data_IF_088389535030
#
_entry.id   IF_088389535030
#
_cell.length_a   1.000
_cell.length_b   1.000
_cell.length_c   1.000
_cell.angle_alpha   90.00
_cell.angle_beta   90.00
_cell.angle_gamma   90.00
#
_symmetry.space_group_name_H-M   'P 1'
#
loop_
_entity.id
_entity.type
_entity.pdbx_description
1 polymer ?
#
# COMPACT_ATOMS: atom_id res chain seq x y z
N UNK A 1 0.42 -4.66 17.41
CA UNK A 1 1.06 -4.56 19.14
C UNK A 1 1.34 -3.44 19.89
N UNK A 2 1.00 -2.90 21.17
CA UNK A 2 0.94 -1.77 22.08
C UNK A 2 1.89 -1.46 22.11
N UNK A 3 2.61 -0.30 22.08
CA UNK A 3 4.05 -0.04 23.11
C UNK A 3 3.60 1.71 23.83
N UNK A 4 3.93 1.88 24.30
CA UNK A 4 3.94 2.95 25.28
C UNK A 4 4.78 4.08 24.72
N UNK A 5 4.87 5.31 24.16
CA UNK A 5 6.21 5.78 23.92
C UNK A 5 5.83 6.78 25.03
N UNK A 6 6.99 7.31 25.46
CA UNK A 6 6.92 8.35 26.48
C UNK A 6 7.43 9.87 25.69
N UNK A 7 6.56 10.55 25.38
CA UNK A 7 6.69 11.88 24.38
C UNK A 7 6.90 12.86 25.16
N UNK A 8 7.28 14.21 24.90
CA UNK A 8 6.70 15.05 25.06
C UNK A 8 5.94 15.90 25.76
N UNK A 9 5.23 16.35 26.24
CA UNK A 9 4.23 16.74 26.63
C UNK A 9 4.23 18.46 25.83
N UNK A 10 3.86 19.02 24.46
CA UNK A 10 3.72 19.96 24.82
C UNK A 10 2.11 20.95 23.78
N UNK A 11 0.65 20.24 25.19
CA UNK A 11 0.07 20.83 25.04
C UNK A 11 -0.41 22.18 25.56
N UNK A 12 0.52 22.20 26.67
CA UNK A 12 0.48 24.14 27.19
C UNK A 12 1.46 25.06 26.87
N UNK A 13 2.92 24.41 26.05
CA UNK A 13 3.60 25.26 25.53
C UNK A 13 5.19 24.31 25.04
N UNK A 14 5.06 24.96 23.54
CA UNK A 14 6.56 24.23 23.12
C UNK A 14 7.87 24.90 23.81
N UNK A 15 7.76 25.94 23.60
CA UNK A 15 9.22 25.97 24.76
C UNK A 15 9.54 25.74 25.77
N UNK A 16 8.26 25.63 27.02
CA UNK A 16 8.49 25.49 28.16
C UNK A 16 8.70 23.51 28.66
N UNK A 17 9.49 23.16 27.83
CA UNK A 17 9.51 21.52 27.72
C UNK A 17 9.74 20.83 28.87
N UNK A 18 10.67 21.45 29.47
CA UNK A 18 11.62 21.19 30.63
C UNK A 18 10.15 21.29 32.08
N UNK A 19 9.23 22.03 31.88
CA UNK A 19 8.12 21.49 33.00
C UNK A 19 6.77 20.99 32.40
N UNK A 20 6.82 20.69 31.16
CA UNK A 20 5.98 20.04 30.80
C UNK A 20 5.94 18.50 31.19
N UNK A 21 6.83 18.00 31.31
CA UNK A 21 7.08 16.56 31.34
C UNK A 21 6.94 15.70 30.51
N UNK A 22 6.65 14.38 30.45
CA UNK A 22 6.27 13.59 29.41
C UNK A 22 5.06 12.66 29.75
N UNK A 23 4.04 12.75 28.44
CA UNK A 23 3.23 11.68 28.12
C UNK A 23 3.28 10.80 28.27
N UNK A 24 3.04 9.36 28.53
CA UNK A 24 2.33 8.32 27.67
C UNK A 24 1.74 8.27 26.90
N UNK A 25 2.05 7.84 25.48
CA UNK A 25 0.84 7.59 24.76
C UNK A 25 0.53 6.35 24.12
N UNK A 26 0.07 5.24 24.21
CA UNK A 26 0.09 4.48 23.52
C UNK A 26 -0.22 4.04 21.89
N UNK A 27 0.59 3.52 21.73
CA UNK A 27 0.63 3.55 20.04
C UNK A 27 0.04 1.78 19.79
N UNK A 28 -0.21 1.83 18.32
CA UNK A 28 -0.59 0.62 17.83
C UNK A 28 0.06 0.51 16.31
N UNK A 29 1.21 -0.43 16.47
CA UNK A 29 2.02 -0.47 15.74
C UNK A 29 2.27 -2.24 14.91
N UNK A 30 2.05 -2.15 13.62
CA UNK A 30 2.55 -3.57 13.02
C UNK A 30 3.66 -4.13 13.39
N UNK A 31 3.74 -5.72 13.53
CA UNK A 31 4.96 -6.02 13.90
C UNK A 31 5.74 -6.98 13.01
N UNK A 32 7.14 -6.20 12.82
CA UNK A 32 8.22 -7.37 11.67
C UNK A 32 6.78 -7.02 10.65
N UNK A 33 6.35 -5.85 9.76
CA UNK A 33 6.01 -5.43 8.26
C UNK A 33 6.34 -6.10 7.21
N UNK A 34 5.91 -6.87 6.22
CA UNK A 34 6.48 -6.46 4.98
C UNK A 34 5.46 -6.37 4.34
N UNK A 35 5.80 -5.36 2.70
CA UNK A 35 5.05 -4.96 1.39
C UNK A 35 5.34 -5.23 0.35
N UNK A 36 4.40 -5.66 -0.43
CA UNK A 36 4.83 -5.91 -2.20
C UNK A 36 3.89 -4.52 -2.63
N UNK A 37 5.28 -3.96 -3.34
CA UNK A 37 4.30 -2.07 -3.86
C UNK A 37 4.33 -2.66 -5.20
N UNK A 38 3.59 -2.43 -6.32
CA UNK A 38 3.74 -2.57 -7.72
C UNK A 38 3.83 -1.04 -7.70
N UNK A 39 4.43 -0.63 -9.12
CA UNK A 39 5.07 1.12 -9.47
C UNK A 39 4.69 1.05 -10.81
N UNK A 40 3.97 1.64 -11.20
CA UNK A 40 3.68 2.20 -12.62
C UNK A 40 3.76 3.51 -12.87
N UNK A 41 4.44 4.29 -13.93
CA UNK A 41 4.27 6.06 -14.28
C UNK A 41 4.18 5.60 -15.84
N UNK A 42 3.16 6.80 -16.38
CA UNK A 42 3.03 7.16 -17.70
C UNK A 42 4.15 7.58 -18.19
N UNK A 43 5.25 8.57 -17.71
CA UNK A 43 6.28 9.34 -18.62
C UNK A 43 7.26 8.05 -17.57
N UNK A 44 7.97 7.59 -18.99
CA UNK A 44 8.96 6.14 -18.98
C UNK A 44 9.90 7.24 -18.41
N UNK A 45 10.75 8.31 -18.85
CA UNK A 45 11.64 8.85 -18.42
C UNK A 45 11.87 8.99 -17.14
N UNK A 46 10.86 8.95 -16.43
CA UNK A 46 10.72 9.35 -15.04
C UNK A 46 10.62 7.68 -14.42
N UNK A 47 9.98 7.07 -14.92
CA UNK A 47 9.83 5.92 -14.22
C UNK A 47 10.96 4.98 -14.56
N UNK A 48 12.32 5.72 -15.76
CA UNK A 48 13.10 4.47 -15.83
C UNK A 48 14.27 4.84 -15.02
N UNK A 49 14.45 6.40 -14.28
CA UNK A 49 14.78 7.12 -13.06
C UNK A 49 14.53 6.42 -11.84
N UNK A 50 13.75 6.48 -12.08
CA UNK A 50 13.00 5.65 -10.32
C UNK A 50 13.47 4.11 -10.11
N UNK A 51 13.12 3.48 -10.96
CA UNK A 51 13.62 2.08 -11.61
C UNK A 51 14.99 2.06 -11.10
N UNK A 52 16.13 2.44 -11.69
CA UNK A 52 17.31 2.28 -11.28
C UNK A 52 17.44 2.67 -10.19
N UNK A 53 17.31 3.65 -9.59
CA UNK A 53 17.31 4.15 -7.72
C UNK A 53 17.07 3.19 -6.90
N UNK A 54 15.77 2.20 -7.32
CA UNK A 54 15.27 1.50 -6.75
C UNK A 54 15.88 0.16 -6.84
N UNK A 55 16.02 -0.22 -7.69
CA UNK A 55 17.28 -1.18 -7.85
C UNK A 55 18.24 -1.38 -7.89
N UNK A 56 19.22 -0.23 -7.62
CA UNK A 56 20.18 -0.17 -7.40
C UNK A 56 20.78 0.85 -5.80
N UNK A 57 19.09 0.77 -5.12
CA UNK A 57 19.03 1.11 -3.75
C UNK A 57 19.55 2.38 -3.34
N UNK A 58 19.83 3.16 -4.02
CA UNK A 58 20.29 4.70 -4.48
C UNK A 58 19.27 5.55 -4.30
N UNK A 59 18.71 5.36 -2.65
CA UNK A 59 17.90 6.60 -2.32
C UNK A 59 18.29 7.71 -1.44
N UNK A 60 17.65 9.29 -1.89
CA UNK A 60 18.33 10.25 -1.58
C UNK A 60 17.74 10.01 0.46
N UNK A 61 16.66 9.70 0.58
CA UNK A 61 16.36 9.53 2.08
C UNK A 61 16.15 8.25 2.63
N UNK A 62 16.64 7.85 3.52
CA UNK A 62 16.16 6.46 4.27
C UNK A 62 15.16 5.95 4.35
N UNK A 63 14.29 4.83 3.53
CA UNK A 63 12.42 5.03 3.54
C UNK A 63 12.72 4.85 4.45
N UNK A 64 11.23 4.80 5.18
CA UNK A 64 10.27 4.73 6.34
C UNK A 64 8.90 4.13 6.31
N UNK A 65 7.92 3.73 7.55
CA UNK A 65 6.95 2.87 7.39
C UNK A 65 6.17 3.83 8.00
N UNK A 66 5.87 4.88 7.56
CA UNK A 66 4.45 6.47 8.04
C UNK A 66 5.62 6.99 9.23
N UNK A 67 6.28 7.14 9.69
CA UNK A 67 7.22 7.86 11.15
C UNK A 67 8.55 7.15 10.75
N UNK A 68 9.40 8.34 10.54
CA UNK A 68 10.53 8.08 10.43
C UNK A 68 11.08 7.52 11.31
N UNK A 69 10.97 6.95 12.39
CA UNK A 69 11.40 6.16 13.90
C UNK A 69 11.06 4.35 12.86
N UNK A 70 10.20 4.71 12.28
CA UNK A 70 10.38 3.06 11.53
C UNK A 70 10.77 3.09 9.95
N UNK A 71 12.16 2.84 10.10
CA UNK A 71 12.96 2.44 8.93
C UNK A 71 12.90 1.05 8.25
N UNK A 72 12.58 1.47 6.73
CA UNK A 72 12.53 0.40 5.70
C UNK A 72 14.01 -0.02 5.41
N UNK A 73 13.73 -1.62 4.84
CA UNK A 73 14.71 -1.88 3.97
C UNK A 73 14.19 -2.41 2.66
N UNK A 74 14.42 -1.62 1.38
CA UNK A 74 14.26 -2.50 0.02
C UNK A 74 14.61 -3.81 -0.04
N UNK A 75 13.65 -4.61 -0.37
CA UNK A 75 14.49 -5.98 -0.98
C UNK A 75 13.67 -6.25 -2.48
N UNK A 76 15.02 -6.93 -3.32
CA UNK A 76 14.37 -7.78 -4.32
C UNK A 76 13.31 -6.44 -5.54
N UNK A 77 13.96 -5.77 -5.24
CA UNK A 77 13.38 -4.18 -6.51
C UNK A 77 13.83 -4.69 -8.24
N UNK A 78 12.76 -5.02 -8.53
CA UNK A 78 12.90 -5.56 -9.93
C UNK A 78 12.45 -4.61 -10.69
N UNK A 79 12.35 -4.44 -12.38
CA UNK A 79 11.55 -4.12 -13.17
C UNK A 79 11.19 -5.68 -13.98
N UNK A 80 9.83 -5.54 -14.02
CA UNK A 80 8.87 -6.58 -14.35
C UNK A 80 7.93 -6.17 -16.15
N UNK A 81 8.21 -6.73 -16.67
CA UNK A 81 7.16 -6.97 -17.90
C UNK A 81 5.87 -6.93 -17.83
N UNK A 82 4.80 -6.16 -17.99
CA UNK A 82 3.41 -6.50 -17.76
C UNK A 82 2.38 -6.61 -18.75
N UNK A 83 1.76 -7.66 -18.73
CA UNK A 83 0.98 -7.30 -20.26
C UNK A 83 -0.70 -6.97 -19.78
N UNK A 84 -1.16 -5.87 -19.87
CA UNK A 84 -2.14 -6.01 -20.03
C UNK A 84 -3.22 -6.89 -20.00
N UNK A 85 -4.16 -7.72 -19.19
CA UNK A 85 -5.39 -8.51 -19.54
C UNK A 85 -6.41 -7.80 -20.05
N UNK A 86 -7.10 -8.51 -20.89
CA UNK A 86 -8.56 -7.95 -21.27
C UNK A 86 -9.57 -9.83 -21.34
N UNK A 87 -10.89 -9.48 -20.73
CA UNK A 87 -11.67 -10.47 -21.11
C UNK A 87 -12.82 -9.90 -20.41
N UNK A 88 -13.99 -10.39 -20.82
CA UNK A 88 -15.33 -10.10 -20.63
C UNK A 88 -15.90 -11.83 -20.09
N UNK A 89 -16.02 -11.13 -18.46
CA UNK A 89 -17.32 -12.98 -17.64
C UNK A 89 -16.00 -13.55 -17.30
N UNK A 90 -14.82 -13.43 -17.10
CA UNK A 90 -14.25 -14.57 -16.58
C UNK A 90 -13.35 -14.04 -14.97
N UNK A 91 -13.24 -15.72 -14.43
CA UNK A 91 -12.83 -14.96 -13.03
C UNK A 91 -11.44 -14.91 -13.07
N UNK A 92 -10.52 -13.79 -12.36
CA UNK A 92 -9.41 -13.34 -11.98
C UNK A 92 -8.61 -13.56 -10.66
N UNK A 93 -7.55 -14.16 -10.66
CA UNK A 93 -7.08 -14.59 -9.26
C UNK A 93 -6.18 -13.40 -8.78
N UNK A 94 -6.58 -12.40 -8.08
CA UNK A 94 -5.65 -11.13 -7.72
C UNK A 94 -4.89 -10.80 -6.79
N UNK A 95 -3.13 -10.76 -7.01
CA UNK A 95 -2.19 -10.68 -5.80
C UNK A 95 -2.05 -9.94 -5.00
N UNK A 96 -3.15 -8.21 -5.52
CA UNK A 96 -2.57 -7.22 -4.85
C UNK A 96 -3.89 -6.98 -4.43
N UNK A 97 -4.15 -5.85 -3.52
CA UNK A 97 -4.90 -4.94 -2.99
C UNK A 97 -6.27 -4.51 -4.12
N UNK A 98 -7.55 -4.59 -3.80
CA UNK A 98 -8.60 -4.83 -4.55
C UNK A 98 -9.44 -3.49 -4.58
N UNK A 99 -9.27 -2.97 -5.68
CA UNK A 99 -10.30 -1.23 -5.26
C UNK A 99 -11.47 -2.10 -6.26
N UNK A 100 -12.53 -1.86 -5.26
CA UNK A 100 -13.56 -2.52 -5.55
C UNK A 100 -14.58 -1.65 -6.61
N UNK A 101 -14.02 -0.41 -7.39
CA UNK A 101 -14.80 -0.09 -8.07
C UNK A 101 -14.32 -0.33 -9.77
N UNK A 102 -13.02 -1.28 -9.48
CA UNK A 102 -12.41 -1.76 -10.85
C UNK A 102 -13.12 -3.27 -11.11
N UNK A 103 -14.91 -3.48 -10.10
CA UNK A 103 -14.87 -5.09 -10.72
C UNK A 103 -15.99 -4.46 -10.98
N UNK A 104 -16.33 -5.73 -12.56
CA UNK A 104 -17.58 -5.30 -13.26
C UNK A 104 -19.20 -6.46 -13.05
N UNK A 105 -19.31 -7.30 -12.10
CA UNK A 105 -20.07 -8.22 -12.16
C UNK A 105 -20.80 -8.11 -10.53
N UNK A 106 -21.76 -8.58 -10.62
CA UNK A 106 -22.00 -8.80 -9.41
C UNK A 106 -23.01 -10.19 -9.12
N UNK A 107 -22.87 -10.77 -7.95
CA UNK A 107 -21.35 -10.10 -6.85
C UNK A 107 -20.24 -9.81 -7.56
N UNK A 108 -19.40 -9.16 -7.42
CA UNK A 108 -17.80 -8.70 -7.76
C UNK A 108 -16.98 -9.84 -7.64
N UNK A 109 -17.05 -10.23 -6.32
CA UNK A 109 -16.01 -10.92 -5.48
C UNK A 109 -16.57 -12.36 -5.33
N UNK A 110 -15.60 -13.42 -5.41
CA UNK A 110 -15.91 -14.69 -5.17
C UNK A 110 -15.49 -14.96 -3.70
N UNK A 111 -15.96 -14.86 -2.44
CA UNK A 111 -15.31 -14.75 -1.22
C UNK A 111 -15.46 -16.52 -0.80
N UNK A 112 -14.14 -17.17 -0.13
CA UNK A 112 -14.00 -18.36 0.37
C UNK A 112 -14.34 -18.11 1.88
N UNK A 113 -15.08 -19.55 1.79
CA UNK A 113 -15.61 -19.73 3.46
C UNK A 113 -14.04 -19.60 4.64
N UNK A 114 -13.05 -20.23 3.70
CA UNK A 114 -11.88 -20.24 4.85
C UNK A 114 -11.19 -18.96 4.91
N UNK A 115 -11.16 -17.73 4.21
CA UNK A 115 -10.85 -16.84 4.47
C UNK A 115 -11.06 -15.38 5.05
N UNK A 116 -10.23 -14.26 5.44
CA UNK A 116 -11.13 -13.68 6.26
C UNK A 116 -10.86 -12.69 5.16
N UNK A 117 -11.11 -11.27 5.33
CA UNK A 117 -11.26 -10.44 4.38
C UNK A 117 -11.39 -8.84 5.13
N UNK A 118 -10.80 -7.42 4.70
CA UNK A 118 -11.15 -6.42 5.31
C UNK A 118 -10.98 -5.69 3.97
N UNK A 119 -11.80 -4.27 4.65
CA UNK A 119 -12.21 -3.68 3.31
C UNK A 119 -11.80 -2.47 4.13
N UNK A 120 -11.49 -1.03 3.74
CA UNK A 120 -11.35 -0.14 4.31
C UNK A 120 -10.85 1.42 3.17
N UNK A 121 -11.64 2.29 3.53
CA UNK A 121 -11.82 3.39 2.66
C UNK A 121 -10.53 4.40 2.90
N UNK A 122 -9.60 3.98 2.64
CA UNK A 122 -8.28 5.40 2.23
C UNK A 122 -8.39 6.03 0.97
N UNK A 123 -7.35 6.72 1.32
CA UNK A 123 -7.40 7.87 -0.23
C UNK A 123 -6.52 7.03 -1.07
N UNK A 124 -6.91 7.49 -2.46
CA UNK A 124 -6.20 6.80 -3.88
C UNK A 124 -5.51 7.30 -5.02
N UNK A 125 -5.86 9.20 -4.25
CA UNK A 125 -5.43 9.62 -5.35
C UNK A 125 -5.17 11.15 -4.01
N UNK A 126 -3.72 12.13 -4.64
CA UNK A 126 -3.49 12.97 -3.88
C UNK A 126 -3.11 14.17 -5.02
N UNK A 127 -3.31 15.07 -4.75
CA UNK A 127 -2.22 16.44 -5.16
C UNK A 127 -1.12 16.65 -5.04
N UNK A 128 -0.65 17.46 -6.01
CA UNK A 128 1.14 17.53 -5.60
C UNK A 128 1.00 18.51 -4.30
N UNK A 129 0.17 18.83 -3.98
CA UNK A 129 0.21 19.44 -2.14
C UNK A 129 -0.31 18.56 -1.15
N UNK A 130 -0.09 17.70 -1.50
CA UNK A 130 -0.86 15.79 -0.76
C UNK A 130 -2.22 16.22 0.16
N UNK A 131 -2.52 16.69 -0.56
CA UNK A 131 -4.46 17.12 -0.62
C UNK A 131 -5.26 15.86 -1.44
N UNK A 132 -5.84 15.07 -0.41
CA UNK A 132 -6.66 13.86 -1.37
C UNK A 132 -7.70 14.19 -1.94
N UNK A 133 -7.64 13.88 -3.16
CA UNK A 133 -8.76 14.49 -3.89
C UNK A 133 -9.19 13.44 -4.30
N UNK A 134 -9.26 12.21 -3.88
CA UNK A 134 -10.32 10.64 -4.17
C UNK A 134 -10.21 10.19 -3.14
N UNK A 135 -11.22 8.71 -2.45
CA UNK A 135 -11.21 8.15 -1.56
C UNK A 135 -11.55 6.79 -2.29
N UNK A 136 -11.41 5.78 -1.92
CA UNK A 136 -11.41 4.18 -2.45
C UNK A 136 -11.50 3.21 -1.60
N UNK A 137 -12.48 2.59 -2.01
CA UNK A 137 -13.03 1.17 -1.27
C UNK A 137 -11.77 0.25 -1.38
N UNK A 138 -10.77 -0.11 -0.69
CA UNK A 138 -9.63 -1.46 -0.56
C UNK A 138 -10.10 -2.75 0.25
N UNK A 139 -10.08 -3.71 -0.61
CA UNK A 139 -10.22 -4.85 -0.64
C UNK A 139 -8.99 -5.74 -0.10
N UNK A 140 -8.58 -6.55 1.01
CA UNK A 140 -7.48 -7.46 0.80
C UNK A 140 -7.74 -8.68 1.51
N UNK A 141 -7.40 -9.56 1.31
CA UNK A 141 -6.99 -10.60 2.46
C UNK A 141 -6.75 -10.71 3.33
N UNK A 142 -6.28 -11.39 4.78
CA UNK A 142 -5.87 -11.05 6.13
C UNK A 142 -4.65 -11.58 6.11
N UNK A 143 -4.24 -12.78 5.12
CA UNK A 143 -3.20 -13.67 5.27
C UNK A 143 -2.21 -13.40 3.95
N UNK A 144 -2.43 -12.02 3.33
CA UNK A 144 -2.22 -11.72 2.48
C UNK A 144 -2.45 -12.87 0.38
N UNK A 145 -3.26 -13.44 0.85
CA UNK A 145 -3.52 -14.32 -0.46
C UNK A 145 -4.07 -13.79 -1.38
N UNK A 146 -4.33 -14.37 -2.68
CA UNK A 146 -4.74 -14.04 -3.75
C UNK A 146 -6.20 -13.77 -4.02
N UNK A 147 -6.99 -12.62 -3.88
CA UNK A 147 -8.71 -12.49 -4.18
C UNK A 147 -8.98 -12.97 -5.74
N UNK A 148 -10.18 -13.68 -5.88
CA UNK A 148 -10.95 -14.15 -7.05
C UNK A 148 -11.90 -12.96 -6.90
N UNK A 149 -11.73 -12.65 -8.19
CA UNK A 149 -12.84 -10.79 -8.57
C UNK A 149 -13.12 -11.29 -9.79
N UNK A 150 -14.26 -10.56 -10.49
CA UNK A 150 -14.79 -10.46 -11.87
C UNK A 150 -14.02 -9.01 -11.89
N UNK A 151 -13.39 -8.77 -12.94
CA UNK A 151 -12.89 -7.14 -13.63
C UNK A 151 -12.83 -7.73 -15.03
N UNK A 152 -12.77 -6.73 -15.80
CA UNK A 152 -12.41 -6.55 -17.26
C UNK A 152 -11.07 -6.24 -17.48
N UNK A 153 -10.29 -5.66 -16.87
CA UNK A 153 -8.86 -4.88 -16.55
C UNK A 153 -8.15 -5.10 -15.64
N UNK A 154 -6.84 -5.86 -16.21
CA UNK A 154 -5.97 -6.46 -14.65
C UNK A 154 -4.39 -6.31 -15.44
N UNK A 155 -3.44 -6.82 -15.01
CA UNK A 155 -2.38 -6.94 -15.22
C UNK A 155 -1.76 -8.08 -14.93
N UNK A 156 -0.70 -8.77 -16.18
CA UNK A 156 -0.67 -10.14 -15.90
C UNK A 156 1.21 -9.50 -15.64
N UNK A 157 1.68 -10.76 -14.61
CA UNK A 157 3.19 -9.95 -14.45
C UNK A 157 3.21 -11.62 -14.22
N UNK A 158 4.70 -12.11 -15.11
CA UNK A 158 5.25 -13.48 -15.27
C UNK A 158 5.32 -14.20 -13.67
N UNK A 159 6.20 -13.22 -12.82
CA UNK A 159 6.44 -13.88 -11.45
C UNK A 159 5.46 -13.71 -10.32
N UNK A 160 4.62 -12.69 -10.23
CA UNK A 160 4.09 -12.35 -9.09
C UNK A 160 1.97 -12.67 -9.41
N UNK A 161 1.99 -12.82 -10.20
CA UNK A 161 0.85 -13.53 -10.62
C UNK A 161 0.10 -12.15 -11.30
N UNK A 162 -1.63 -11.91 -11.62
CA UNK A 162 -2.31 -10.97 -12.05
C UNK A 162 -2.42 -9.92 -11.11
N UNK A 163 -2.45 -8.37 -10.97
CA UNK A 163 -2.56 -7.46 -10.12
C UNK A 163 -3.43 -6.01 -10.88
N UNK A 164 -4.08 -5.59 -9.82
CA UNK A 164 -4.66 -4.70 -10.11
C UNK A 164 -4.19 -3.59 -9.46
N UNK A 165 -3.07 -2.22 -10.00
CA UNK A 165 -3.36 -1.53 -9.48
C UNK A 165 -4.91 -0.42 -8.72
N UNK A 166 -4.27 0.35 -7.57
CA UNK A 166 -5.61 1.23 -7.21
C UNK A 166 -5.93 2.27 -7.57
#
# INVERSE_FOLDING_TARGET
>A
MNIGFNLLDTGNSFFEIKKSGRTQIEFELLKNPAFRVFVQHQDTALFDKLADRLVNVAHHFTPYLGLSQFTATLKNAVVCPVKQGSGLGGKISIQSAVNLSKLTANPPIEFSQTAHYYVDTMPIELSRDRVVTRYGEVLVDADGKAVSVYTDHWFETPDFGNILFL
#
